data_IF_978752215722
#
_entry.id   IF_978752215722
#
_cell.length_a   1.000
_cell.length_b   1.000
_cell.length_c   1.000
_cell.angle_alpha   90.00
_cell.angle_beta   90.00
_cell.angle_gamma   90.00
#
_symmetry.space_group_name_H-M   'P 1'
#
loop_
_entity.id
_entity.type
_entity.pdbx_description
1 polymer ?
#
# COMPACT_ATOMS: atom_id res chain seq x y z
N UNK A 1 3.37 33.15 -24.76
CA UNK A 1 2.05 33.05 -24.36
C UNK A 1 1.28 31.40 -24.98
N UNK A 2 0.76 31.90 -25.95
CA UNK A 2 -0.30 30.46 -26.38
C UNK A 2 0.36 29.66 -26.76
N UNK A 3 1.50 29.40 -27.34
CA UNK A 3 2.54 27.85 -27.56
C UNK A 3 2.69 27.09 -25.95
N UNK A 4 3.15 27.70 -25.05
CA UNK A 4 3.32 27.30 -23.92
C UNK A 4 2.07 26.56 -23.23
N UNK A 5 0.58 27.30 -23.22
CA UNK A 5 -0.61 26.42 -22.97
C UNK A 5 -0.49 25.05 -23.90
N UNK A 6 -0.62 25.52 -24.83
CA UNK A 6 -0.50 24.04 -25.72
C UNK A 6 0.38 22.72 -25.69
N UNK A 7 1.52 23.68 -25.16
CA UNK A 7 2.67 22.26 -24.89
C UNK A 7 1.97 21.34 -23.46
N UNK A 8 1.67 22.08 -22.48
CA UNK A 8 1.61 21.95 -21.11
C UNK A 8 -0.13 20.85 -21.57
N UNK A 9 -0.65 20.93 -21.79
CA UNK A 9 -2.48 20.45 -22.53
C UNK A 9 -1.21 18.96 -22.82
N UNK A 10 -1.06 18.45 -24.21
CA UNK A 10 0.02 17.48 -24.86
C UNK A 10 0.35 16.46 -23.59
N UNK A 11 0.83 17.24 -22.46
CA UNK A 11 2.35 16.62 -21.99
C UNK A 11 1.20 16.03 -20.86
N UNK A 12 0.03 16.78 -20.56
CA UNK A 12 -1.09 15.94 -19.43
C UNK A 12 -2.09 15.28 -19.89
N UNK A 13 -2.39 15.17 -21.30
CA UNK A 13 -3.28 14.11 -21.93
C UNK A 13 -2.36 12.89 -22.09
N UNK A 14 -0.97 12.72 -22.13
CA UNK A 14 0.22 11.57 -22.56
C UNK A 14 -0.13 11.24 -21.01
N UNK A 15 0.24 11.75 -20.21
CA UNK A 15 -0.04 11.45 -18.51
C UNK A 15 -1.10 10.29 -18.47
N UNK A 16 -2.02 11.35 -18.50
CA UNK A 16 -3.57 10.69 -18.45
C UNK A 16 -3.70 8.77 -18.98
N UNK A 17 -3.63 9.42 -20.15
CA UNK A 17 -3.16 7.98 -21.47
C UNK A 17 -2.71 6.99 -20.27
N UNK A 18 -1.41 7.42 -20.48
CA UNK A 18 -0.74 5.84 -19.94
C UNK A 18 -0.58 5.56 -18.52
N UNK A 19 -1.34 6.76 -17.68
CA UNK A 19 -1.98 6.13 -15.94
C UNK A 19 -3.41 5.10 -16.69
N UNK A 20 -4.21 5.52 -17.59
CA UNK A 20 -5.49 4.84 -17.74
C UNK A 20 -5.23 3.48 -18.83
N UNK A 21 -3.68 3.61 -19.28
CA UNK A 21 -3.30 2.02 -20.19
C UNK A 21 -2.61 1.24 -18.78
N UNK A 22 -1.98 1.69 -17.52
CA UNK A 22 -1.05 0.89 -16.78
C UNK A 22 -2.40 0.55 -15.91
N UNK A 23 -3.86 1.27 -15.96
CA UNK A 23 -4.72 0.88 -14.97
C UNK A 23 -5.48 -0.09 -15.66
N UNK A 24 -5.65 -0.30 -16.57
CA UNK A 24 -6.47 -1.34 -17.47
C UNK A 24 -6.08 -2.58 -17.64
N UNK A 25 -4.14 -2.84 -17.75
CA UNK A 25 -3.34 -3.52 -18.22
C UNK A 25 -3.50 -4.25 -16.57
N UNK A 26 -3.26 -3.53 -15.54
CA UNK A 26 -2.72 -4.12 -14.17
C UNK A 26 -4.64 -4.78 -13.59
N UNK A 27 -6.05 -3.80 -14.14
CA UNK A 27 -7.25 -4.61 -13.93
C UNK A 27 -7.54 -6.08 -14.45
N UNK A 28 -6.92 -5.81 -15.62
CA UNK A 28 -6.72 -7.07 -16.57
C UNK A 28 -6.25 -8.44 -16.44
N UNK A 29 -4.47 -8.20 -15.66
CA UNK A 29 -3.78 -9.03 -15.05
C UNK A 29 -4.64 -9.41 -13.84
N UNK A 30 -4.69 -8.44 -12.87
CA UNK A 30 -4.97 -8.87 -11.68
C UNK A 30 -6.32 -9.88 -11.76
N UNK A 31 -7.41 -10.03 -12.86
CA UNK A 31 -8.80 -10.46 -13.48
C UNK A 31 -8.32 -11.79 -13.66
N UNK A 32 -7.33 -11.65 -14.65
CA UNK A 32 -6.87 -12.91 -14.99
C UNK A 32 -6.39 -13.87 -13.97
N UNK A 33 -5.57 -13.56 -13.42
CA UNK A 33 -4.89 -13.91 -12.42
C UNK A 33 -5.93 -14.07 -11.31
N UNK A 34 -7.02 -13.98 -10.42
CA UNK A 34 -8.37 -14.42 -10.25
C UNK A 34 -8.98 -15.50 -10.68
N UNK A 35 -9.26 -15.54 -11.98
CA UNK A 35 -10.20 -16.11 -12.83
C UNK A 35 -9.31 -17.35 -12.46
N UNK A 36 -8.36 -17.58 -13.18
CA UNK A 36 -7.77 -18.83 -12.99
C UNK A 36 -7.19 -19.47 -11.36
N UNK A 37 -7.41 -18.67 -10.86
CA UNK A 37 -6.74 -19.44 -8.91
C UNK A 37 -7.90 -19.77 -8.68
N UNK A 38 -9.36 -19.02 -9.03
CA UNK A 38 -10.67 -19.41 -8.52
C UNK A 38 -10.81 -20.94 -8.51
N UNK A 39 -10.04 -21.25 -9.64
CA UNK A 39 -10.31 -22.84 -10.16
C UNK A 39 -9.87 -23.57 -9.15
N UNK A 40 -8.67 -23.43 -8.34
CA UNK A 40 -8.30 -24.10 -7.63
C UNK A 40 -8.74 -23.83 -6.01
N UNK A 41 -8.79 -22.74 -5.76
CA UNK A 41 -9.02 -22.01 -4.34
C UNK A 41 -10.25 -21.57 -4.43
N UNK A 42 -10.70 -20.94 -3.44
CA UNK A 42 -12.02 -20.68 -2.42
C UNK A 42 -12.01 -19.14 -3.30
N UNK A 43 -13.21 -18.45 -3.20
CA UNK A 43 -13.13 -17.11 -4.10
C UNK A 43 -12.29 -16.41 -3.45
N UNK A 44 -12.39 -16.11 -1.72
CA UNK A 44 -11.61 -14.95 -0.83
C UNK A 44 -10.00 -14.88 -1.25
N UNK A 45 -9.70 -16.12 -1.26
CA UNK A 45 -7.94 -16.58 -1.17
C UNK A 45 -7.61 -16.08 -2.58
N UNK A 46 -8.66 -16.73 -3.84
CA UNK A 46 -8.45 -16.47 -5.15
C UNK A 46 -7.54 -14.44 -5.21
N UNK A 47 -9.08 -14.37 -4.74
CA UNK A 47 -8.74 -12.88 -4.66
C UNK A 47 -7.80 -12.27 -4.02
N UNK A 48 -7.49 -12.79 -2.65
CA UNK A 48 -6.00 -11.98 -2.22
C UNK A 48 -5.17 -12.56 -3.08
N UNK A 49 -4.80 -13.08 -3.70
CA UNK A 49 -3.49 -13.34 -4.18
C UNK A 49 -3.81 -12.77 -5.66
N UNK A 50 -4.65 -12.72 -6.27
CA UNK A 50 -4.98 -11.69 -7.11
C UNK A 50 -4.56 -10.30 -7.00
N UNK A 51 -5.01 -9.51 -6.25
CA UNK A 51 -4.96 -8.64 -5.52
C UNK A 51 -3.53 -8.16 -5.33
N UNK A 52 -2.59 -9.36 -4.35
CA UNK A 52 -1.00 -8.97 -4.45
C UNK A 52 -0.60 -8.85 -5.56
N UNK A 53 -0.85 -9.75 -6.75
CA UNK A 53 0.03 -9.96 -7.87
C UNK A 53 -0.37 -8.52 -8.47
N UNK A 54 -1.62 -7.78 -8.50
CA UNK A 54 -2.27 -6.58 -9.52
C UNK A 54 -1.26 -5.90 -8.16
N UNK A 55 -1.24 -5.64 -7.47
CA UNK A 55 -0.47 -4.71 -6.37
C UNK A 55 1.37 -4.78 -6.99
N UNK A 56 1.95 -6.02 -7.07
CA UNK A 56 3.32 -6.23 -7.51
C UNK A 56 3.58 -5.99 -8.87
N UNK A 57 2.54 -5.92 -9.63
CA UNK A 57 2.51 -6.01 -11.65
C UNK A 57 2.56 -4.48 -11.94
N UNK A 58 1.49 -3.91 -11.29
CA UNK A 58 0.74 -2.54 -11.17
C UNK A 58 2.51 -1.79 -10.90
N UNK A 59 2.79 -2.06 -9.37
CA UNK A 59 4.39 -1.39 -9.22
C UNK A 59 5.83 -1.55 -10.09
N UNK A 60 5.50 -2.89 -10.59
CA UNK A 60 6.70 -3.42 -11.61
C UNK A 60 6.84 -2.76 -12.89
N UNK A 61 5.28 -2.54 -13.12
CA UNK A 61 5.30 -2.09 -14.88
C UNK A 61 5.47 -0.26 -14.70
N UNK A 62 4.78 0.19 -13.46
CA UNK A 62 5.43 1.71 -13.71
C UNK A 62 6.87 1.78 -13.10
N UNK A 63 7.38 1.02 -12.24
CA UNK A 63 8.64 1.20 -12.03
C UNK A 63 9.76 0.68 -13.11
N UNK A 64 9.18 -0.08 -13.79
CA UNK A 64 10.04 -0.75 -15.08
C UNK A 64 10.33 0.13 -16.12
N UNK A 65 9.07 0.19 -16.33
CA UNK A 65 8.98 0.91 -17.49
C UNK A 65 9.33 2.25 -17.88
N UNK A 66 9.50 3.18 -16.64
CA UNK A 66 9.33 4.52 -16.74
C UNK A 66 10.96 5.09 -15.50
N UNK A 67 11.54 4.03 -14.88
CA UNK A 67 12.46 4.22 -13.89
C UNK A 67 14.31 4.04 -14.26
N UNK A 68 13.95 2.72 -14.56
CA UNK A 68 15.51 1.84 -14.14
C UNK A 68 16.21 2.64 -13.61
N UNK A 69 15.75 2.49 -12.17
CA UNK A 69 16.42 3.17 -11.06
C UNK A 69 16.47 1.78 -10.29
N UNK A 70 17.89 1.88 -9.56
CA UNK A 70 18.02 0.66 -8.59
C UNK A 70 17.40 -0.09 -7.25
N UNK A 71 16.83 -1.24 -7.19
CA UNK A 71 16.06 -1.84 -6.16
C UNK A 71 16.25 -1.46 -4.61
N UNK A 72 15.55 -0.44 -4.08
CA UNK A 72 15.72 -0.37 -3.04
C UNK A 72 14.21 -1.43 -2.42
N UNK A 73 13.83 -2.06 -2.45
CA UNK A 73 12.87 -3.14 -1.73
C UNK A 73 12.77 -2.91 -0.36
N UNK A 74 13.59 -2.06 0.48
CA UNK A 74 13.25 -2.02 2.05
C UNK A 74 12.52 -1.05 2.19
N UNK A 75 12.21 -0.43 1.26
CA UNK A 75 11.18 0.89 1.42
C UNK A 75 9.71 0.95 1.26
N UNK A 76 9.71 0.02 -0.12
CA UNK A 76 8.79 -0.37 -0.44
C UNK A 76 7.56 -1.51 0.73
N UNK A 77 8.26 -2.69 1.40
CA UNK A 77 7.59 -3.59 2.37
C UNK A 77 7.87 -2.93 3.59
N UNK A 78 8.64 -1.45 3.83
CA UNK A 78 8.46 -1.16 5.39
C UNK A 78 7.53 -0.64 5.70
N UNK A 79 6.44 0.03 4.60
CA UNK A 79 5.46 0.75 4.81
C UNK A 79 3.99 -0.32 5.31
N UNK A 80 4.06 -1.14 4.01
CA UNK A 80 3.01 -1.98 4.54
C UNK A 80 2.91 -3.05 5.91
N UNK A 81 4.22 -3.41 6.26
CA UNK A 81 4.80 -4.09 7.67
C UNK A 81 4.42 -3.07 8.48
N UNK A 82 4.97 -1.96 8.92
CA UNK A 82 3.97 -0.77 9.69
C UNK A 82 2.61 -0.84 10.31
N UNK A 83 2.02 -0.51 8.88
CA UNK A 83 0.45 -0.52 8.89
C UNK A 83 0.08 -1.75 9.33
N UNK A 84 0.57 -3.17 9.25
CA UNK A 84 0.21 -4.47 9.39
C UNK A 84 0.36 -4.74 11.19
N UNK A 85 1.83 -3.83 11.60
CA UNK A 85 2.40 -4.40 12.90
C UNK A 85 1.35 -2.85 14.12
N UNK A 86 1.15 -2.38 13.03
CA UNK A 86 0.05 -0.95 13.75
C UNK A 86 -1.38 -1.65 14.00
N UNK A 87 -1.94 -2.76 13.00
CA UNK A 87 -3.21 -2.34 13.22
C UNK A 87 -3.02 -3.71 14.35
N UNK A 88 -2.03 -5.08 14.38
CA UNK A 88 -2.06 -6.14 14.91
C UNK A 88 -1.47 -5.57 16.80
N UNK A 89 -1.31 -4.44 16.57
CA UNK A 89 -0.84 -3.98 18.44
C UNK A 89 -2.32 -2.93 18.70
N UNK A 90 -3.08 -2.45 17.69
CA UNK A 90 -4.04 -1.81 18.05
C UNK A 90 -4.72 -2.95 18.66
N UNK A 91 -5.14 -4.11 17.95
CA UNK A 91 -6.26 -5.15 17.89
C UNK A 91 -6.08 -5.79 19.26
N UNK A 92 -4.63 -6.34 19.56
CA UNK A 92 -4.39 -6.50 20.98
C UNK A 92 -4.80 -5.46 22.20
N UNK A 93 -4.25 -4.47 21.98
CA UNK A 93 -4.52 -3.31 23.12
C UNK A 93 -6.18 -3.69 23.23
N UNK A 94 -6.56 -3.08 22.32
CA UNK A 94 -7.87 -3.24 22.05
C UNK A 94 -8.90 -3.66 22.91
N UNK A 95 -8.27 -5.40 22.55
CA UNK A 95 -8.69 -6.55 23.38
C UNK A 95 -8.33 -6.66 24.81
N UNK A 96 -7.26 -6.44 25.34
CA UNK A 96 -6.34 -5.79 26.84
C UNK A 96 -7.37 -4.81 27.57
N UNK A 97 -7.07 -3.63 26.50
CA UNK A 97 -8.16 -2.44 27.46
C UNK A 97 -10.04 -3.28 27.91
N UNK A 98 -10.62 -3.52 26.80
CA UNK A 98 -12.08 -3.93 26.76
C UNK A 98 -11.78 -5.11 27.88
N UNK A 99 -11.35 -6.71 27.92
CA UNK A 99 -11.18 -7.52 28.43
C UNK A 99 -10.67 -7.70 29.98
N UNK A 100 -9.76 -7.36 29.71
CA UNK A 100 -8.49 -7.08 31.44
C UNK A 100 -8.87 -5.78 31.96
N UNK A 101 -9.10 -4.92 31.47
CA UNK A 101 -9.22 -3.53 32.07
C UNK A 101 -10.18 -3.03 32.20
N UNK A 102 -11.75 -3.37 31.82
CA UNK A 102 -13.33 -3.33 31.42
C UNK A 102 -13.10 -1.76 31.28
N UNK A 103 -12.18 -1.38 30.52
CA UNK A 103 -12.80 0.02 29.37
C UNK A 103 -13.35 -0.15 28.65
N UNK A 104 -14.57 0.53 28.64
CA UNK A 104 -15.86 0.83 27.82
C UNK A 104 -15.22 0.65 26.48
N UNK A 105 -15.65 -0.08 25.64
CA UNK A 105 -15.81 -0.19 23.94
C UNK A 105 -15.81 1.31 22.87
N UNK A 106 -16.75 2.09 23.82
CA UNK A 106 -16.46 3.68 23.14
C UNK A 106 -15.24 4.63 23.31
N UNK A 107 -14.76 4.29 24.87
CA UNK A 107 -13.46 5.16 25.06
C UNK A 107 -12.28 4.28 24.60
N UNK A 108 -12.41 2.94 24.49
CA UNK A 108 -11.23 1.79 24.33
C UNK A 108 -9.97 2.11 23.07
N UNK A 109 -10.95 2.75 21.63
CA UNK A 109 -10.57 2.75 20.71
C UNK A 109 -9.82 3.95 20.42
N UNK A 110 -10.30 4.97 21.54
CA UNK A 110 -9.29 6.62 21.88
C UNK A 110 -8.24 6.08 22.24
N UNK A 111 -8.35 5.34 23.60
CA UNK A 111 -6.89 5.21 24.53
C UNK A 111 -5.77 4.42 23.88
N UNK A 112 -6.39 3.00 22.90
CA UNK A 112 -5.63 2.92 22.13
C UNK A 112 -4.91 3.38 21.15
N UNK A 113 -5.64 4.67 20.17
CA UNK A 113 -4.96 5.63 19.22
C UNK A 113 -4.02 6.27 20.23
N UNK A 114 -4.32 6.96 21.16
CA UNK A 114 -3.20 8.21 21.88
C UNK A 114 -1.80 6.77 22.43
N UNK A 115 -2.09 5.64 22.77
CA UNK A 115 -0.92 4.67 22.72
C UNK A 115 -0.15 4.20 21.60
N UNK A 116 -1.03 4.19 20.22
CA UNK A 116 -0.38 3.85 19.11
C UNK A 116 0.20 4.67 18.39
N UNK A 117 0.04 6.07 18.55
CA UNK A 117 0.70 7.17 17.74
C UNK A 117 2.44 7.03 18.27
N UNK A 118 2.80 6.99 19.06
CA UNK A 118 4.06 7.48 19.94
C UNK A 118 4.55 6.24 18.99
N UNK A 119 4.09 4.93 19.07
CA UNK A 119 4.49 3.52 18.71
C UNK A 119 4.70 3.78 16.96
N UNK A 120 3.61 3.59 16.01
CA UNK A 120 3.49 3.99 14.49
C UNK A 120 4.42 5.36 14.47
N UNK A 121 4.97 6.43 15.14
CA UNK A 121 5.73 7.31 14.56
C UNK A 121 7.29 6.61 15.17
N UNK A 122 7.75 6.03 16.15
CA UNK A 122 8.49 5.50 16.50
C UNK A 122 8.87 4.36 14.93
N UNK A 123 7.89 3.62 15.15
CA UNK A 123 8.20 2.31 13.56
C UNK A 123 8.19 2.97 12.46
N UNK A 124 7.61 4.07 12.34
CA UNK A 124 7.68 4.87 11.04
C UNK A 124 9.28 5.72 10.79
N UNK A 125 9.87 6.33 11.85
CA UNK A 125 11.14 6.68 11.85
C UNK A 125 11.82 5.57 11.78
N UNK A 126 11.81 4.68 12.33
CA UNK A 126 12.76 3.23 11.99
C UNK A 126 13.18 2.73 10.62
N UNK A 127 11.73 3.28 10.42
CA UNK A 127 11.78 2.63 8.45
C UNK A 127 12.26 3.65 7.25
N UNK A 128 12.01 4.91 7.82
CA UNK A 128 12.68 5.92 7.46
C UNK A 128 14.20 5.95 7.18
N UNK A 129 14.69 5.77 8.31
CA UNK A 129 16.31 5.52 8.65
C UNK A 129 16.70 4.65 8.06
N UNK A 130 16.16 3.43 7.95
CA UNK A 130 16.44 2.25 6.93
C UNK A 130 16.85 2.47 5.69
N UNK A 131 15.59 3.22 4.94
CA UNK A 131 15.63 4.11 3.60
C UNK A 131 16.80 5.29 3.27
N UNK A 132 17.24 5.97 4.62
CA UNK A 132 18.26 7.10 4.08
C UNK A 132 19.97 6.55 3.98
N UNK A 133 19.71 6.19 2.53
CA UNK A 133 21.37 6.03 2.26
C UNK A 133 22.22 7.29 2.94
N UNK A 134 22.79 7.23 4.17
CA UNK A 134 23.98 8.22 4.03
C UNK A 134 24.94 8.32 2.20
N UNK A 135 24.64 9.34 1.77
CA UNK A 135 25.56 9.68 0.58
C UNK A 135 26.80 10.07 0.99
#
# INVERSE_FOLDING_TARGET
MSKAIASDKGERIGRWLRFFIGGVLNTGLSYAVYLLLRTIFAYQTAYAIAYIVGIVFGYLFNARLVFNVEWSWKGFWAYPLVYFLQYIGSAVLLGLFIERLAVSEVIAPMVVSAVMVPVTYAMSRWVLSWTRHRG
#
